data_IF_610152019114
#
_entry.id   IF_610152019114
#
_cell.length_a   1.000
_cell.length_b   1.000
_cell.length_c   1.000
_cell.angle_alpha   90.00
_cell.angle_beta   90.00
_cell.angle_gamma   90.00
#
_symmetry.space_group_name_H-M   'P 1'
#
loop_
_entity.id
_entity.type
_entity.pdbx_description
1 polymer ?
#
# COMPACT_ATOMS: atom_id res chain seq x y z
N UNK A 1 24.57 25.75 -13.99
CA UNK A 1 25.57 23.99 -14.38
C UNK A 1 24.43 23.49 -15.22
N UNK A 2 24.77 22.67 -16.28
CA UNK A 2 24.38 21.46 -17.46
C UNK A 2 23.48 20.80 -16.10
N UNK A 3 21.91 20.77 -16.19
CA UNK A 3 21.08 19.75 -15.39
C UNK A 3 21.12 18.13 -16.46
N UNK A 4 21.98 17.32 -14.81
CA UNK A 4 21.87 15.84 -15.06
C UNK A 4 20.62 15.59 -15.82
N UNK A 5 21.03 14.40 -16.34
CA UNK A 5 20.07 13.72 -17.94
C UNK A 5 20.13 11.75 -17.20
N UNK A 6 18.55 12.11 -16.69
CA UNK A 6 18.67 10.55 -16.53
C UNK A 6 17.80 10.26 -17.17
N UNK A 7 17.88 8.59 -16.89
CA UNK A 7 16.82 7.79 -18.06
C UNK A 7 16.45 6.29 -17.19
N UNK A 8 15.18 6.49 -16.75
CA UNK A 8 14.73 5.48 -16.05
C UNK A 8 14.10 4.15 -16.88
N UNK A 9 15.21 2.81 -16.53
CA UNK A 9 14.38 1.43 -16.87
C UNK A 9 13.27 0.98 -16.15
N UNK A 10 11.80 1.00 -17.11
CA UNK A 10 10.77 0.37 -16.16
C UNK A 10 9.83 2.01 -15.54
N UNK A 11 10.04 2.80 -16.32
CA UNK A 11 9.43 3.62 -15.28
C UNK A 11 7.92 3.85 -15.20
N UNK A 12 6.89 3.10 -15.83
CA UNK A 12 5.72 2.90 -16.05
C UNK A 12 5.36 2.50 -14.52
N UNK A 13 6.15 1.61 -13.88
CA UNK A 13 5.68 1.26 -12.28
C UNK A 13 5.73 2.18 -11.15
N UNK A 14 4.64 2.07 -10.56
CA UNK A 14 4.15 2.89 -9.44
C UNK A 14 5.14 3.42 -8.81
N UNK A 15 6.29 2.80 -8.28
CA UNK A 15 7.66 3.30 -7.37
C UNK A 15 8.60 3.94 -8.20
N UNK A 16 8.86 3.54 -9.55
CA UNK A 16 9.83 4.31 -10.57
C UNK A 16 9.36 5.78 -11.29
N UNK A 17 7.85 5.62 -11.32
CA UNK A 17 6.94 6.81 -11.68
C UNK A 17 7.06 7.56 -11.09
N UNK A 18 6.96 7.54 -9.85
CA UNK A 18 7.45 8.13 -8.95
C UNK A 18 8.21 9.32 -8.65
N UNK A 19 9.16 8.17 -8.96
CA UNK A 19 11.36 8.76 -8.88
C UNK A 19 11.22 9.92 -9.95
N UNK A 20 10.16 9.21 -11.30
CA UNK A 20 10.24 10.26 -11.97
C UNK A 20 9.49 12.09 -11.74
N UNK A 21 8.71 11.56 -11.24
CA UNK A 21 7.97 12.92 -10.78
C UNK A 21 8.73 13.81 -9.93
N UNK A 22 9.38 13.04 -8.83
CA UNK A 22 9.82 14.04 -8.16
C UNK A 22 11.31 14.17 -8.50
N UNK A 23 11.93 13.57 -9.08
CA UNK A 23 13.08 14.11 -10.12
C UNK A 23 12.80 15.43 -11.54
N UNK A 24 11.53 15.38 -11.61
CA UNK A 24 11.06 16.31 -12.35
C UNK A 24 11.13 17.65 -11.70
N UNK A 25 10.52 17.78 -10.78
CA UNK A 25 10.16 18.79 -9.67
C UNK A 25 11.69 19.19 -8.60
N UNK A 26 12.50 18.34 -8.96
CA UNK A 26 14.13 18.73 -8.80
C UNK A 26 14.53 19.51 -10.10
N UNK A 27 14.01 19.66 -11.23
CA UNK A 27 14.42 20.20 -12.11
C UNK A 27 15.34 19.37 -12.99
N UNK A 28 15.29 18.21 -12.62
CA UNK A 28 16.84 17.12 -13.48
C UNK A 28 15.41 16.80 -14.56
N UNK A 29 16.54 16.49 -15.65
CA UNK A 29 15.75 15.94 -17.44
C UNK A 29 15.76 14.38 -17.16
N UNK A 30 14.62 14.46 -17.11
CA UNK A 30 13.86 12.92 -16.90
C UNK A 30 13.33 12.04 -18.21
N UNK A 31 14.03 11.29 -19.07
CA UNK A 31 13.36 10.31 -19.76
C UNK A 31 12.95 8.79 -19.08
N UNK A 32 12.44 7.97 -19.68
CA UNK A 32 12.50 6.54 -19.37
C UNK A 32 11.88 5.79 -20.17
N UNK A 33 12.02 4.11 -20.50
CA UNK A 33 11.35 3.20 -21.02
C UNK A 33 10.90 2.03 -20.17
N UNK A 34 9.60 1.67 -20.91
CA UNK A 34 8.63 0.37 -20.33
C UNK A 34 8.22 -0.05 -21.22
N UNK A 35 7.82 -1.71 -21.14
CA UNK A 35 7.03 -2.23 -22.09
C UNK A 35 5.39 -2.22 -21.70
N UNK A 36 5.34 -1.90 -20.31
CA UNK A 36 3.63 -1.99 -19.60
C UNK A 36 3.46 -0.42 -19.56
N UNK A 37 3.32 0.28 -20.43
CA UNK A 37 2.94 1.44 -20.51
C UNK A 37 1.14 1.42 -20.55
N UNK A 38 0.65 1.61 -19.73
CA UNK A 38 -0.90 2.11 -19.30
C UNK A 38 -1.16 3.19 -17.84
N UNK A 39 -2.39 3.68 -18.17
CA UNK A 39 -2.90 4.57 -17.23
C UNK A 39 -2.73 3.99 -16.02
N UNK A 40 -3.08 4.75 -14.75
CA UNK A 40 -2.73 6.51 -14.45
C UNK A 40 -1.18 6.83 -14.53
N UNK A 41 -0.36 6.00 -14.64
CA UNK A 41 1.41 6.37 -14.55
C UNK A 41 1.39 6.83 -15.61
N UNK A 42 1.31 6.31 -17.00
CA UNK A 42 1.62 7.06 -17.68
C UNK A 42 1.45 8.44 -18.52
N UNK A 43 -0.10 8.28 -17.80
CA UNK A 43 -0.40 9.69 -18.14
C UNK A 43 0.26 10.47 -17.54
N UNK A 44 -0.01 10.55 -16.23
CA UNK A 44 0.54 11.50 -15.10
C UNK A 44 2.17 11.89 -16.05
N UNK A 45 2.60 10.60 -16.41
CA UNK A 45 4.41 10.85 -16.52
C UNK A 45 4.07 11.66 -17.82
N UNK A 46 2.91 11.49 -18.85
CA UNK A 46 3.40 12.49 -20.30
C UNK A 46 2.52 14.20 -19.69
N UNK A 47 1.60 13.96 -18.80
CA UNK A 47 1.61 15.41 -18.25
C UNK A 47 2.64 16.51 -18.25
N UNK A 48 3.62 15.48 -17.01
CA UNK A 48 4.40 16.29 -16.85
C UNK A 48 5.54 16.49 -17.60
N UNK A 49 4.99 16.07 -19.11
CA UNK A 49 6.40 16.16 -20.46
C UNK A 49 7.62 15.12 -20.01
N UNK A 50 6.99 14.30 -19.07
CA UNK A 50 8.05 13.23 -19.79
C UNK A 50 8.18 12.27 -20.15
N UNK A 51 9.30 12.09 -21.46
CA UNK A 51 9.41 11.55 -22.62
C UNK A 51 9.59 9.70 -21.93
N UNK A 52 8.62 9.05 -22.52
CA UNK A 52 8.31 7.66 -21.83
C UNK A 52 8.43 6.77 -23.93
N UNK A 53 9.63 6.05 -23.99
CA UNK A 53 10.25 5.21 -25.17
C UNK A 53 8.98 3.83 -24.89
N UNK A 54 8.78 3.43 -25.64
CA UNK A 54 8.02 2.08 -25.30
C UNK A 54 9.24 0.88 -26.18
N UNK A 55 9.34 -0.16 -25.17
CA UNK A 55 10.32 -1.58 -25.22
C UNK A 55 11.47 -1.04 -24.75
N UNK A 56 12.47 -1.65 -24.83
CA UNK A 56 13.92 -1.94 -24.05
C UNK A 56 15.01 -1.98 -25.33
N UNK A 57 14.37 -1.42 -26.42
CA UNK A 57 15.38 -1.15 -27.84
C UNK A 57 16.64 -0.49 -27.51
N UNK A 58 17.91 -1.40 -26.95
CA UNK A 58 19.08 -0.61 -27.08
C UNK A 58 19.61 1.00 -28.27
N UNK A 59 18.85 0.47 -29.29
CA UNK A 59 19.10 2.18 -30.26
C UNK A 59 18.21 2.93 -30.27
N UNK A 60 17.23 2.83 -29.23
CA UNK A 60 16.75 3.42 -29.08
C UNK A 60 16.75 4.47 -27.60
N UNK A 61 17.44 3.87 -26.62
CA UNK A 61 18.49 4.55 -25.76
C UNK A 61 18.82 5.85 -25.58
N UNK A 62 18.06 6.76 -25.28
CA UNK A 62 19.27 8.41 -25.33
C UNK A 62 20.73 8.14 -24.07
N UNK A 63 20.92 8.96 -24.78
CA UNK A 63 22.41 9.56 -23.64
C UNK A 63 22.01 10.08 -22.91
N UNK A 64 22.38 9.69 -21.45
CA UNK A 64 22.27 10.13 -20.38
C UNK A 64 23.77 10.10 -19.03
N UNK A 65 23.52 10.80 -18.34
CA UNK A 65 24.36 10.60 -17.08
C UNK A 65 24.70 9.24 -16.27
N UNK A 66 22.78 9.47 -15.80
CA UNK A 66 22.83 8.18 -14.87
C UNK A 66 21.74 7.27 -15.76
N UNK A 67 21.48 5.84 -15.90
CA UNK A 67 20.63 5.21 -15.60
C UNK A 67 20.18 4.74 -14.52
N UNK A 68 18.70 5.03 -14.25
CA UNK A 68 17.79 4.52 -12.94
C UNK A 68 17.48 2.85 -13.48
N UNK A 69 17.56 1.71 -12.44
CA UNK A 69 16.93 0.88 -13.08
C UNK A 69 16.34 0.35 -12.03
N UNK A 70 14.93 -0.07 -12.73
CA UNK A 70 13.58 -0.66 -11.39
C UNK A 70 13.93 -2.27 -11.29
N UNK A 71 13.24 -2.41 -10.19
CA UNK A 71 13.36 -4.07 -9.40
C UNK A 71 12.96 -4.89 -10.79
N UNK A 72 12.16 -4.92 -11.36
CA UNK A 72 11.43 -5.65 -12.08
C UNK A 72 12.82 -6.02 -13.59
N UNK A 73 13.58 -5.19 -13.76
CA UNK A 73 14.55 -5.20 -15.01
C UNK A 73 15.26 -6.10 -14.70
N UNK A 74 15.56 -6.71 -15.33
CA UNK A 74 16.58 -8.62 -14.82
C UNK A 74 17.98 -8.77 -16.23
N UNK A 75 18.56 -9.32 -15.81
CA UNK A 75 19.58 -10.01 -17.12
C UNK A 75 18.88 -10.86 -18.50
N UNK A 76 19.55 -10.69 -19.48
CA UNK A 76 18.83 -10.43 -20.45
C UNK A 76 17.83 -9.70 -21.45
N UNK A 77 17.31 -8.50 -20.73
CA UNK A 77 17.09 -6.89 -20.96
C UNK A 77 17.78 -6.57 -22.40
N UNK A 78 17.58 -6.38 -23.30
CA UNK A 78 18.53 -5.47 -24.18
C UNK A 78 19.04 -4.08 -24.01
N UNK A 79 18.60 -3.34 -23.02
CA UNK A 79 18.70 -2.04 -22.72
C UNK A 79 19.75 -2.69 -21.95
N UNK A 80 19.54 -3.23 -20.93
CA UNK A 80 20.20 -3.25 -19.92
C UNK A 80 21.78 -3.79 -19.63
N UNK A 81 21.71 -4.87 -20.91
CA UNK A 81 22.70 -5.33 -21.58
C UNK A 81 24.01 -4.86 -22.00
N UNK A 82 23.08 -3.66 -23.26
CA UNK A 82 23.45 -2.76 -23.91
C UNK A 82 24.92 -1.94 -22.73
N UNK A 83 23.70 -1.52 -21.02
CA UNK A 83 24.22 -0.63 -20.97
C UNK A 83 25.47 -1.03 -19.71
N UNK A 84 25.79 -2.28 -19.66
CA UNK A 84 26.28 -2.43 -18.98
C UNK A 84 27.43 -3.15 -19.65
N UNK A 85 27.63 -3.20 -21.18
CA UNK A 85 28.27 -3.60 -22.20
C UNK A 85 29.33 -2.15 -22.42
N UNK A 86 28.85 -0.70 -22.09
CA UNK A 86 28.79 0.66 -22.19
C UNK A 86 29.36 1.19 -21.04
N UNK A 87 29.64 -0.06 -20.04
CA UNK A 87 30.18 0.42 -18.42
C UNK A 87 29.40 1.58 -17.95
N UNK A 88 28.02 2.07 -18.72
CA UNK A 88 27.01 3.10 -18.18
C UNK A 88 27.07 3.74 -16.77
N UNK A 89 26.97 4.12 -16.60
CA UNK A 89 26.21 5.28 -14.82
C UNK A 89 25.09 4.13 -14.54
N UNK A 90 25.46 3.28 -13.83
CA UNK A 90 23.73 2.33 -13.35
C UNK A 90 23.91 2.69 -11.74
N UNK A 91 22.63 3.21 -11.50
CA UNK A 91 21.92 3.13 -10.05
C UNK A 91 20.62 2.54 -9.86
N UNK A 92 20.39 2.21 -8.27
CA UNK A 92 18.94 1.72 -8.15
C UNK A 92 18.18 2.66 -7.91
N UNK A 93 16.75 2.67 -7.69
CA UNK A 93 15.90 3.73 -8.15
C UNK A 93 16.09 3.65 -6.23
N UNK A 94 15.85 3.18 -5.72
CA UNK A 94 16.16 3.50 -3.74
C UNK A 94 17.33 4.43 -3.74
N UNK A 95 18.17 3.65 -4.80
CA UNK A 95 19.75 4.29 -4.10
C UNK A 95 19.90 5.87 -4.55
N UNK A 96 19.00 6.15 -5.74
CA UNK A 96 18.67 7.50 -6.55
C UNK A 96 18.01 8.60 -6.15
N UNK A 97 16.79 7.95 -4.76
CA UNK A 97 16.28 8.45 -4.48
C UNK A 97 16.61 9.12 -3.12
N UNK A 98 17.47 8.48 -2.51
CA UNK A 98 18.33 8.76 -1.43
C UNK A 98 19.43 10.00 -1.49
N UNK A 99 19.76 9.48 -2.77
CA UNK A 99 20.94 11.28 -2.85
C UNK A 99 20.47 12.02 -3.60
N UNK A 100 19.17 12.01 -4.30
CA UNK A 100 18.76 13.00 -5.07
C UNK A 100 17.79 13.97 -3.69
N UNK A 101 16.75 13.12 -3.18
CA UNK A 101 15.22 13.48 -2.53
C UNK A 101 16.22 13.52 -1.45
N UNK A 102 16.15 12.27 -0.60
CA UNK A 102 15.94 11.85 0.93
C UNK A 102 17.18 12.60 1.91
N UNK A 103 18.48 12.64 1.43
CA UNK A 103 19.70 12.56 1.82
C UNK A 103 19.20 14.02 2.64
N UNK A 104 18.58 15.32 2.07
CA UNK A 104 18.27 16.52 2.89
C UNK A 104 16.93 16.50 3.51
N UNK A 105 16.71 15.29 3.92
CA UNK A 105 14.96 15.17 4.65
C UNK A 105 15.15 14.52 5.84
N UNK A 106 13.62 14.74 6.76
CA UNK A 106 13.34 14.45 7.89
C UNK A 106 13.13 13.06 7.16
N UNK A 107 12.94 11.77 7.08
CA UNK A 107 12.50 10.70 6.08
C UNK A 107 11.70 9.79 7.46
N UNK A 108 10.41 9.61 7.18
CA UNK A 108 9.31 8.93 8.12
C UNK A 108 9.02 8.36 6.37
N UNK A 109 9.55 6.64 7.72
CA UNK A 109 8.80 5.28 6.36
C UNK A 109 8.01 4.48 6.80
N UNK A 110 7.25 3.84 6.11
CA UNK A 110 6.40 3.18 6.80
C UNK A 110 6.22 1.70 6.07
N UNK A 111 6.67 0.94 6.95
CA UNK A 111 6.98 -0.13 6.62
C UNK A 111 6.36 -1.11 7.40
N UNK A 112 5.46 -2.54 6.51
CA UNK A 112 4.77 -3.38 7.35
C UNK A 112 3.81 -4.15 6.21
N UNK A 113 3.48 -5.44 6.61
CA UNK A 113 2.82 -6.34 5.79
C UNK A 113 1.86 -5.71 5.29
N UNK A 114 0.45 -5.13 6.38
CA UNK A 114 -0.35 -4.53 5.44
C UNK A 114 -0.86 -3.25 5.88
N UNK A 115 -1.18 -2.38 5.01
CA UNK A 115 -1.99 -1.20 5.61
C UNK A 115 -0.70 0.23 4.98
N UNK A 116 0.44 -0.14 4.64
CA UNK A 116 1.68 0.74 3.70
C UNK A 116 1.15 1.94 3.91
N UNK A 117 0.25 2.09 2.31
CA UNK A 117 0.11 2.91 1.32
C UNK A 117 -1.27 3.66 2.41
N UNK A 118 -2.34 3.35 3.14
CA UNK A 118 -2.90 3.77 3.88
C UNK A 118 -2.28 4.92 4.65
N UNK A 119 -1.40 4.17 5.68
CA UNK A 119 -0.72 4.91 6.36
C UNK A 119 -0.14 5.84 6.04
N UNK A 120 0.82 6.06 4.67
CA UNK A 120 1.33 7.01 4.15
C UNK A 120 0.41 8.15 3.64
N UNK A 121 -0.72 7.84 3.04
CA UNK A 121 -1.36 8.77 2.70
C UNK A 121 -1.77 9.78 4.20
N UNK A 122 -2.92 8.84 4.94
CA UNK A 122 -3.07 9.43 6.19
C UNK A 122 -2.16 10.59 6.56
N UNK A 123 -0.66 9.86 6.71
CA UNK A 123 0.28 10.77 7.56
C UNK A 123 0.69 12.09 6.89
N UNK A 124 0.66 11.81 5.34
CA UNK A 124 1.05 12.77 4.26
C UNK A 124 -0.33 14.19 4.53
N UNK A 125 -1.07 13.26 4.39
CA UNK A 125 -2.71 14.47 4.36
C UNK A 125 -3.00 14.65 6.14
N UNK A 126 -2.31 14.90 6.76
CA UNK A 126 -2.36 14.91 8.63
C UNK A 126 -0.58 16.64 8.47
N UNK A 127 0.06 15.98 7.60
CA UNK A 127 0.91 16.99 7.46
C UNK A 127 0.41 18.23 6.52
N UNK A 128 -0.44 17.80 5.30
CA UNK A 128 -0.85 19.05 4.06
C UNK A 128 -2.14 19.61 5.26
N UNK A 129 -2.65 19.05 5.71
CA UNK A 129 -4.13 20.05 6.31
C UNK A 129 -3.62 20.55 7.41
N UNK A 130 -2.13 20.91 8.13
CA UNK A 130 -2.03 21.33 8.92
C UNK A 130 -0.23 22.48 8.74
N UNK A 131 -0.73 22.59 7.20
CA UNK A 131 -0.26 23.61 6.70
C UNK A 131 1.00 23.44 6.24
N UNK A 132 1.80 22.23 6.47
CA UNK A 132 3.65 21.80 6.40
C UNK A 132 2.98 21.14 5.03
N UNK A 133 3.81 21.48 4.40
CA UNK A 133 4.11 21.01 2.85
C UNK A 133 5.17 20.09 2.59
N UNK A 134 4.82 18.70 3.26
CA UNK A 134 5.79 17.40 3.40
C UNK A 134 5.69 17.40 2.02
N UNK A 135 7.46 16.20 1.52
CA UNK A 135 7.20 15.35 0.27
C UNK A 135 6.57 14.02 0.87
N UNK A 136 6.13 13.42 -0.05
CA UNK A 136 5.39 12.01 -0.40
C UNK A 136 6.12 11.02 -1.34
N UNK A 137 6.02 9.52 -1.11
CA UNK A 137 5.71 8.92 -2.42
C UNK A 137 4.97 7.75 -1.90
N UNK A 138 3.79 7.96 -2.69
CA UNK A 138 3.08 6.25 -1.99
C UNK A 138 2.71 5.95 -3.54
N UNK A 139 2.47 4.36 -2.92
CA UNK A 139 2.50 3.19 -3.88
C UNK A 139 1.08 3.29 -4.22
N UNK A 140 0.13 4.56 -3.90
CA UNK A 140 -1.46 3.90 -4.38
C UNK A 140 -1.75 5.53 -4.77
N UNK A 141 -3.30 5.44 -5.54
CA UNK A 141 -4.04 7.01 -5.69
C UNK A 141 -4.93 7.27 -4.54
N UNK A 142 -4.15 8.29 -3.82
CA UNK A 142 -4.78 9.07 -2.52
C UNK A 142 -5.54 9.45 -2.80
N UNK A 143 -7.10 9.69 -2.68
CA UNK A 143 -8.09 10.21 -3.15
C UNK A 143 -8.01 12.23 -2.95
N UNK A 144 -7.21 12.32 -2.16
CA UNK A 144 -6.75 13.77 -1.60
C UNK A 144 -5.98 14.44 -2.01
N UNK A 145 -5.00 13.68 -3.21
CA UNK A 145 -3.36 14.78 -4.11
C UNK A 145 -3.79 13.77 -4.95
N UNK A 146 -3.39 15.02 -6.01
CA UNK A 146 -3.72 15.02 -7.20
C UNK A 146 -2.12 13.63 -7.86
N UNK A 147 -1.43 13.91 -7.35
CA UNK A 147 0.01 13.09 -7.59
C UNK A 147 -0.07 12.05 -6.69
N UNK A 148 0.29 10.41 -6.73
CA UNK A 148 1.22 9.72 -6.35
C UNK A 148 2.39 9.86 -5.22
N UNK A 149 3.60 11.04 -6.12
CA UNK A 149 4.60 11.41 -5.49
C UNK A 149 5.01 13.04 -5.49
N UNK A 150 5.20 13.84 -4.65
CA UNK A 150 5.37 15.15 -4.25
C UNK A 150 6.70 15.57 -3.52
N UNK A 151 7.92 16.47 -4.07
CA UNK A 151 9.11 16.89 -3.34
C UNK A 151 8.56 17.48 -1.68
N UNK A 152 7.65 18.28 -1.48
CA UNK A 152 7.11 19.23 -0.95
C UNK A 152 8.44 20.27 -0.19
N UNK A 153 8.03 21.62 0.64
CA UNK A 153 8.68 22.34 0.68
C UNK A 153 9.38 21.93 2.14
N UNK A 154 8.69 21.22 2.74
CA UNK A 154 9.65 20.96 4.36
C UNK A 154 10.31 20.56 4.11
N UNK A 155 11.45 20.02 5.54
CA UNK A 155 12.33 18.90 5.83
C UNK A 155 11.67 17.93 5.59
N UNK A 156 10.40 17.79 5.72
CA UNK A 156 9.87 15.71 6.08
C UNK A 156 9.48 15.67 4.87
N UNK A 157 9.75 14.20 4.95
CA UNK A 157 9.49 13.52 3.60
C UNK A 157 8.65 12.21 4.28
N UNK A 158 7.95 11.40 3.59
CA UNK A 158 6.69 10.19 4.07
C UNK A 158 6.86 9.07 3.22
N UNK A 159 6.91 8.13 3.33
CA UNK A 159 7.67 7.32 2.47
C UNK A 159 7.22 5.59 2.83
N UNK A 160 6.35 4.93 2.00
CA UNK A 160 6.32 3.65 1.57
C UNK A 160 7.20 2.92 1.58
N UNK A 161 7.70 1.92 2.56
CA UNK A 161 9.29 1.32 3.08
C UNK A 161 8.65 -0.09 2.58
N UNK A 162 8.99 -0.67 1.26
CA UNK A 162 8.81 -1.77 1.03
C UNK A 162 9.70 -2.67 1.17
N UNK A 163 9.63 -4.13 1.60
CA UNK A 163 10.75 -4.98 1.77
C UNK A 163 11.08 -5.66 0.54
N UNK A 164 10.67 -5.07 -0.81
CA UNK A 164 10.87 -5.99 -2.13
C UNK A 164 12.59 -5.75 -2.37
N UNK A 165 13.42 -6.48 -3.27
CA UNK A 165 14.18 -6.61 -3.62
C UNK A 165 14.98 -4.94 -4.81
N UNK A 166 16.14 -4.60 -4.26
CA UNK A 166 16.03 -3.02 -5.27
C UNK A 166 16.50 -3.01 -6.06
N UNK A 167 17.19 -3.75 -6.88
CA UNK A 167 17.25 -4.24 -8.36
C UNK A 167 18.37 -5.30 -8.37
N UNK A 168 18.43 -6.06 -9.83
CA UNK A 168 19.16 -7.05 -9.78
C UNK A 168 20.51 -7.07 -9.67
N UNK A 169 21.18 -6.11 -9.21
CA UNK A 169 22.46 -6.24 -8.97
C UNK A 169 22.38 -5.74 -7.24
N UNK A 170 21.24 -5.33 -6.87
CA UNK A 170 20.94 -5.27 -5.40
C UNK A 170 20.18 -5.87 -4.29
N UNK A 171 20.34 -6.78 -3.70
CA UNK A 171 19.17 -7.86 -3.61
C UNK A 171 18.57 -7.62 -1.97
N UNK A 172 19.44 -6.37 -1.19
CA UNK A 172 19.05 -5.48 -0.28
C UNK A 172 17.00 -4.93 -0.10
N UNK A 173 16.69 -4.95 0.40
CA UNK A 173 15.21 -4.32 0.63
C UNK A 173 15.51 -3.05 0.07
N UNK A 174 14.70 -2.43 -0.30
CA UNK A 174 14.59 -1.22 -1.10
C UNK A 174 14.48 -0.24 0.50
N UNK A 175 13.55 -0.43 1.03
CA UNK A 175 13.87 0.24 2.74
C UNK A 175 15.22 0.48 3.46
N UNK A 176 16.12 -0.08 3.36
CA UNK A 176 17.56 0.04 3.46
C UNK A 176 18.13 1.12 3.12
N UNK A 177 18.01 1.60 1.77
CA UNK A 177 18.28 3.29 1.45
C UNK A 177 17.87 4.15 1.73
N UNK A 178 16.74 4.20 2.51
CA UNK A 178 15.80 5.45 2.88
C UNK A 178 16.65 6.34 4.09
N UNK A 179 17.24 5.43 5.08
CA UNK A 179 17.59 6.04 5.85
C UNK A 179 16.83 6.75 7.10
N UNK A 180 15.46 5.93 7.83
CA UNK A 180 14.48 6.75 8.18
C UNK A 180 14.78 7.19 9.76
N UNK A 181 14.75 8.60 9.78
CA UNK A 181 14.47 9.47 11.16
C UNK A 181 13.33 9.24 11.98
N UNK A 182 12.02 8.77 11.27
CA UNK A 182 10.85 8.04 12.08
C UNK A 182 10.94 6.35 11.13
N UNK A 183 11.00 5.12 12.07
CA UNK A 183 10.81 3.96 10.57
C UNK A 183 8.99 3.80 11.96
N UNK A 184 7.74 3.79 10.81
CA UNK A 184 6.60 3.08 11.60
C UNK A 184 6.69 1.51 11.44
N UNK A 185 6.42 0.57 12.07
CA UNK A 185 5.99 -0.80 12.00
C UNK A 185 4.74 -1.32 12.37
N UNK A 186 3.72 -1.19 11.10
CA UNK A 186 2.62 -1.29 11.95
C UNK A 186 1.79 -2.63 12.31
N UNK A 187 2.74 -3.57 11.20
CA UNK A 187 2.10 -5.31 11.63
C UNK A 187 3.65 -5.86 10.85
N UNK A 188 3.61 -7.40 11.30
CA UNK A 188 4.42 -8.01 10.89
C UNK A 188 4.04 -9.65 10.67
N UNK A 189 3.48 -10.17 9.47
CA UNK A 189 3.07 -11.33 8.72
C UNK A 189 3.96 -11.67 7.90
N UNK A 190 3.83 -12.80 7.52
CA UNK A 190 4.39 -14.21 6.35
C UNK A 190 3.51 -13.36 5.23
N UNK A 191 4.54 -12.89 4.13
CA UNK A 191 3.83 -12.64 2.94
C UNK A 191 4.85 -12.98 2.02
N UNK A 192 4.59 -12.44 0.65
CA UNK A 192 5.77 -12.50 -0.49
C UNK A 192 6.32 -14.17 -0.80
N UNK A 193 5.78 -15.06 -0.77
CA UNK A 193 6.21 -16.32 -0.37
C UNK A 193 7.17 -16.80 -1.77
N UNK A 194 6.74 -15.99 -2.76
CA UNK A 194 7.68 -15.70 -4.22
C UNK A 194 9.07 -15.45 -3.44
N UNK A 195 9.40 -14.72 -2.94
CA UNK A 195 11.03 -14.00 -2.45
C UNK A 195 11.21 -14.77 -1.27
N UNK A 196 10.23 -14.61 0.00
CA UNK A 196 10.61 -15.67 1.23
C UNK A 196 10.11 -16.40 1.86
N UNK A 197 11.25 -17.43 1.86
CA UNK A 197 11.05 -19.14 1.88
C UNK A 197 9.69 -19.28 3.63
N UNK A 198 10.66 -18.01 4.21
CA UNK A 198 9.11 -18.20 5.62
C UNK A 198 9.40 -16.75 6.10
N UNK A 199 9.10 -16.85 7.56
CA UNK A 199 8.63 -15.16 8.07
C UNK A 199 10.31 -14.88 8.55
N UNK A 200 11.26 -15.97 8.80
CA UNK A 200 12.51 -15.44 9.74
C UNK A 200 13.03 -14.55 8.34
N UNK A 201 13.42 -14.73 7.10
CA UNK A 201 13.67 -13.93 6.49
C UNK A 201 13.07 -12.17 6.30
N UNK A 202 12.06 -12.20 6.40
CA UNK A 202 11.50 -11.25 6.42
C UNK A 202 12.06 -10.53 8.17
N UNK A 203 12.11 -11.13 9.04
CA UNK A 203 12.27 -10.38 10.60
C UNK A 203 13.67 -10.13 9.94
N UNK A 204 14.94 -10.95 9.29
CA UNK A 204 16.32 -10.12 8.81
C UNK A 204 16.15 -9.50 8.20
N UNK A 205 15.40 -8.93 7.09
CA UNK A 205 15.20 -8.16 6.39
C UNK A 205 14.79 -7.09 7.07
N UNK A 206 13.68 -6.64 8.06
CA UNK A 206 13.89 -6.06 8.70
C UNK A 206 14.58 -5.53 10.39
N UNK A 207 15.55 -6.70 9.94
CA UNK A 207 16.16 -6.26 11.41
C UNK A 207 17.83 -5.79 10.32
N UNK A 208 17.86 -5.87 9.31
CA UNK A 208 18.63 -5.62 8.68
C UNK A 208 18.44 -3.80 8.53
N UNK A 209 17.19 -3.21 8.07
CA UNK A 209 16.80 -2.13 8.03
C UNK A 209 16.89 -1.38 9.67
N UNK A 210 16.88 -2.06 10.72
CA UNK A 210 16.75 -1.56 12.26
C UNK A 210 18.31 -1.30 12.60
N UNK A 211 18.93 -1.62 11.79
CA UNK A 211 20.70 -1.54 12.21
C UNK A 211 20.95 -0.56 11.52
N UNK A 212 20.62 0.16 10.40
CA UNK A 212 21.07 1.04 9.54
C UNK A 212 20.14 2.63 10.19
N UNK A 213 19.67 2.26 11.22
CA UNK A 213 18.71 3.52 11.88
C UNK A 213 19.63 4.22 12.88
N UNK A 214 19.55 5.56 12.94
CA UNK A 214 20.82 6.21 13.98
C UNK A 214 20.13 6.06 15.27
N UNK A 215 20.52 5.91 16.73
CA UNK A 215 20.20 6.34 17.88
C UNK A 215 18.89 7.32 18.13
N UNK A 216 19.13 8.24 17.23
CA UNK A 216 17.98 9.51 17.81
C UNK A 216 17.07 8.89 16.48
N UNK A 217 16.95 8.04 16.18
CA UNK A 217 15.88 7.79 15.17
C UNK A 217 14.29 7.05 16.12
N UNK A 218 13.47 7.48 15.50
CA UNK A 218 12.07 6.47 16.06
C UNK A 218 11.60 5.55 15.57
N UNK A 219 11.38 4.42 16.26
CA UNK A 219 10.44 3.29 15.90
C UNK A 219 8.99 3.02 16.44
N UNK A 220 8.28 3.28 15.81
CA UNK A 220 6.73 3.28 16.29
C UNK A 220 6.21 2.20 16.00
N UNK A 221 5.76 1.40 17.07
CA UNK A 221 5.02 0.01 16.84
C UNK A 221 3.81 -0.64 17.62
N UNK A 222 2.93 -1.55 16.94
CA UNK A 222 2.40 -1.77 18.18
C UNK A 222 2.95 -2.86 19.59
N UNK A 223 1.97 -2.72 21.20
CA UNK A 223 3.37 -3.19 21.52
C UNK A 223 2.52 -5.03 21.42
N UNK A 224 0.98 -4.93 21.06
CA UNK A 224 0.78 -6.39 20.81
C UNK A 224 1.50 -7.37 19.81
N UNK A 225 2.09 -6.95 19.02
CA UNK A 225 2.75 -7.43 17.77
C UNK A 225 3.73 -8.45 18.06
N UNK A 226 3.59 -9.67 18.49
CA UNK A 226 5.01 -10.93 18.51
C UNK A 226 6.24 -10.82 17.89
N UNK A 227 5.40 -10.69 16.38
CA UNK A 227 6.55 -10.55 15.28
C UNK A 227 7.62 -9.26 15.35
N UNK A 228 6.96 -8.21 15.50
CA UNK A 228 7.72 -6.78 15.37
C UNK A 228 8.39 -7.36 17.09
N UNK A 229 7.98 -7.70 18.24
CA UNK A 229 8.77 -7.83 19.01
C UNK A 229 9.99 -8.86 19.03
N UNK A 230 10.19 -9.71 18.00
CA UNK A 230 11.17 -10.64 17.84
C UNK A 230 11.94 -9.81 16.76
N UNK A 231 11.81 -9.17 16.36
CA UNK A 231 12.72 -8.32 15.50
C UNK A 231 13.61 -7.60 15.84
N UNK A 232 12.70 -6.75 17.31
CA UNK A 232 13.41 -6.11 17.88
C UNK A 232 14.39 -6.25 19.20
N UNK A 233 14.13 -7.98 19.46
CA UNK A 233 15.16 -8.43 20.03
C UNK A 233 15.79 -8.64 19.50
N UNK A 234 16.47 -9.33 18.04
CA UNK A 234 17.75 -9.57 17.25
C UNK A 234 18.42 -8.39 17.96
N UNK A 235 18.39 -6.58 18.63
CA UNK A 235 19.06 -5.75 18.29
C UNK A 235 18.12 -4.34 17.85
N UNK A 236 18.29 -3.53 18.81
CA UNK A 236 17.42 -1.87 18.50
C UNK A 236 18.53 -1.16 19.29
N UNK A 237 18.98 -0.11 18.75
CA UNK A 237 19.73 0.95 19.27
C UNK A 237 18.97 2.19 19.12
N UNK A 238 17.77 2.52 18.67
CA UNK A 238 16.85 3.30 18.45
C UNK A 238 15.88 3.94 19.63
N UNK A 239 14.95 4.81 19.38
CA UNK A 239 14.31 5.42 20.55
C UNK A 239 12.91 4.25 20.15
N UNK A 240 11.94 3.84 21.14
CA UNK A 240 10.87 3.09 20.79
C UNK A 240 9.92 3.45 21.27
N UNK A 241 8.88 4.34 20.34
CA UNK A 241 7.46 4.27 20.76
C UNK A 241 6.37 3.64 20.63
N UNK A 242 5.76 2.82 21.47
CA UNK A 242 4.91 1.66 21.38
C UNK A 242 3.35 2.68 21.62
N UNK A 243 2.24 2.07 21.23
CA UNK A 243 0.82 2.17 21.52
C UNK A 243 0.56 0.66 22.28
N UNK A 244 -0.72 0.44 23.39
CA UNK A 244 -1.21 -0.83 23.42
C UNK A 244 -2.90 0.03 22.57
N UNK A 245 -2.99 -1.82 22.09
CA UNK A 245 -4.16 -2.14 22.09
C UNK A 245 -5.47 -2.64 23.10
N UNK A 246 -6.28 -1.52 23.27
CA UNK A 246 -6.83 -1.91 24.73
C UNK A 246 -6.38 -1.43 25.84
N UNK A 247 -7.26 -0.49 27.07
CA UNK A 247 -6.79 -0.01 28.04
C UNK A 247 -6.54 1.40 28.13
N UNK A 248 -6.19 2.01 29.51
CA UNK A 248 -4.99 2.89 29.72
C UNK A 248 -3.70 3.11 29.94
N UNK A 249 -3.02 3.43 29.03
CA UNK A 249 -1.68 3.18 28.49
C UNK A 249 -1.58 5.08 28.12
N UNK A 250 -0.09 5.11 28.33
CA UNK A 250 0.21 6.25 27.51
C UNK A 250 -0.21 7.14 26.22
N UNK A 251 0.08 5.89 25.63
CA UNK A 251 -0.27 5.87 24.06
C UNK A 251 -1.07 4.52 23.95
N UNK A 252 -2.39 4.57 23.84
CA UNK A 252 -3.13 3.66 23.32
C UNK A 252 -4.52 3.55 21.95
N UNK A 253 -5.17 2.77 21.26
CA UNK A 253 -5.79 2.71 20.57
C UNK A 253 -7.11 1.50 21.37
N UNK A 254 -8.22 2.63 21.80
CA UNK A 254 -9.59 2.26 22.17
C UNK A 254 -10.44 1.40 20.96
N UNK A 255 -11.43 0.54 20.77
CA UNK A 255 -12.68 0.45 19.93
C UNK A 255 -13.95 -0.50 21.06
N UNK A 256 -14.27 0.74 20.81
CA UNK A 256 -15.58 0.53 22.11
C UNK A 256 -16.70 -0.02 21.27
N UNK A 257 -16.85 -0.93 21.77
CA UNK A 257 -18.16 -2.47 21.30
C UNK A 257 -19.41 -1.68 20.44
N UNK A 258 -19.63 -0.64 20.93
CA UNK A 258 -20.87 -0.19 20.51
C UNK A 258 -21.15 1.18 19.73
N UNK A 259 -19.71 1.70 19.41
CA UNK A 259 -19.16 3.23 18.78
C UNK A 259 -18.50 2.63 17.61
N UNK A 260 -18.17 2.22 16.48
CA UNK A 260 -17.14 1.91 15.36
C UNK A 260 -16.54 2.93 15.52
N UNK A 261 -15.81 3.89 16.34
CA UNK A 261 -15.39 5.08 16.31
C UNK A 261 -14.15 4.86 17.23
N UNK A 262 -12.75 4.75 17.24
CA UNK A 262 -11.41 4.61 17.36
C UNK A 262 -11.37 5.83 18.66
N UNK A 263 -11.33 5.67 19.53
CA UNK A 263 -10.37 6.75 20.84
C UNK A 263 -9.04 6.41 21.06
N UNK A 264 -8.25 7.25 20.12
CA UNK A 264 -6.75 7.38 20.55
C UNK A 264 -6.23 8.48 21.76
N UNK A 265 -5.30 7.44 22.30
CA UNK A 265 -4.67 8.16 23.60
C UNK A 265 -3.27 8.77 23.04
N UNK A 266 -2.92 9.55 23.22
CA UNK A 266 -1.68 9.95 23.34
C UNK A 266 -1.44 11.00 24.72
N UNK A 267 -0.16 10.14 25.28
CA UNK A 267 0.30 11.18 26.62
C UNK A 267 -1.30 10.80 27.38
N UNK A 268 -1.66 12.77 27.88
CA UNK A 268 -2.56 12.58 28.61
C UNK A 268 -4.13 13.30 27.67
N UNK A 269 -4.18 13.30 26.43
CA UNK A 269 -5.40 13.64 25.78
C UNK A 269 -5.51 12.09 25.12
N UNK A 270 -7.16 12.64 24.88
CA UNK A 270 -7.98 11.53 24.22
C UNK A 270 -8.62 12.13 23.41
N UNK A 271 -8.59 11.42 21.96
CA UNK A 271 -9.81 12.43 20.99
C UNK A 271 -10.52 10.89 20.07
N UNK A 272 -11.59 10.83 19.85
CA UNK A 272 -12.21 9.60 18.84
C UNK A 272 -12.08 10.59 17.46
N UNK A 273 -12.18 9.43 16.70
CA UNK A 273 -12.16 9.67 15.45
C UNK A 273 -13.72 9.47 14.91
N UNK A 274 -14.36 9.95 14.30
CA UNK A 274 -15.60 9.80 13.49
C UNK A 274 -15.57 9.88 12.07
N UNK A 275 -15.13 9.46 11.48
CA UNK A 275 -14.97 8.87 9.72
C UNK A 275 -15.55 7.70 8.90
N UNK A 276 -15.14 7.92 7.68
CA UNK A 276 -15.81 6.54 7.11
C UNK A 276 -14.93 5.58 6.79
N UNK A 277 -13.63 5.46 7.22
CA UNK A 277 -13.31 4.42 7.15
C UNK A 277 -13.33 2.96 8.39
N UNK A 278 -13.49 1.86 7.82
CA UNK A 278 -13.87 0.91 8.52
C UNK A 278 -12.70 -0.09 9.04
N UNK A 279 -13.08 -1.07 9.81
CA UNK A 279 -12.29 -2.09 10.87
C UNK A 279 -10.89 -1.73 11.55
N UNK A 280 -10.61 -2.45 12.80
CA UNK A 280 -9.50 -2.22 13.24
C UNK A 280 -8.11 -2.31 12.79
N UNK A 281 -8.27 -2.23 11.55
CA UNK A 281 -7.06 -2.28 10.33
C UNK A 281 -6.44 -0.63 10.25
N UNK A 282 -7.68 0.03 10.29
CA UNK A 282 -7.37 1.33 9.72
C UNK A 282 -7.32 2.20 10.54
N UNK A 283 -8.22 1.82 11.93
CA UNK A 283 -7.63 2.62 13.18
C UNK A 283 -6.06 2.42 14.23
N UNK A 284 -5.53 1.17 13.46
CA UNK A 284 -4.20 1.05 14.09
C UNK A 284 -3.40 1.58 12.73
N UNK A 285 -3.59 2.22 12.04
CA UNK A 285 -3.28 3.36 10.81
C UNK A 285 -3.24 3.98 11.12
N UNK A 286 -4.27 4.47 11.63
CA UNK A 286 -4.74 6.16 12.13
C UNK A 286 -3.38 6.27 12.95
N UNK A 287 -3.82 5.62 14.29
CA UNK A 287 -3.10 5.92 15.45
C UNK A 287 -1.35 5.62 15.02
N UNK A 288 -0.80 4.86 14.25
CA UNK A 288 0.66 4.96 14.24
C UNK A 288 1.00 6.39 13.18
N UNK A 289 -0.28 6.76 12.67
CA UNK A 289 0.43 8.01 11.55
C UNK A 289 0.06 9.22 12.48
N UNK A 290 -1.14 9.31 13.78
CA UNK A 290 -0.87 10.04 14.46
C UNK A 290 -0.07 10.43 15.50
N UNK A 291 0.43 9.06 15.74
CA UNK A 291 1.79 8.92 16.77
C UNK A 291 3.33 9.75 15.92
N UNK A 292 3.10 9.22 14.81
CA UNK A 292 4.51 10.07 14.10
C UNK A 292 4.00 11.75 13.56
N UNK A 293 2.66 11.89 13.54
CA UNK A 293 2.73 13.07 13.59
C UNK A 293 3.16 14.14 14.98
N UNK A 294 2.99 13.77 15.77
CA UNK A 294 3.05 13.93 17.05
C UNK A 294 4.50 14.17 17.21
N UNK A 295 5.71 13.51 16.88
CA UNK A 295 7.00 13.74 16.73
C UNK A 295 7.06 14.73 16.06
N UNK A 296 6.49 15.46 14.96
CA UNK A 296 6.84 16.34 14.29
C UNK A 296 5.94 17.63 14.88
N UNK A 297 5.58 17.85 15.73
CA UNK A 297 5.03 18.60 16.18
C UNK A 297 3.31 19.06 15.96
N UNK A 298 2.76 17.79 15.58
CA UNK A 298 0.93 18.33 15.34
C UNK A 298 0.33 17.30 16.64
N UNK A 299 -0.49 18.15 16.87
CA UNK A 299 -1.19 17.34 18.19
C UNK A 299 -2.25 16.56 17.41
N UNK A 300 -2.80 15.46 18.88
CA UNK A 300 -3.14 14.71 18.64
C UNK A 300 -4.84 15.03 18.34
N UNK A 301 -4.79 16.53 18.55
CA UNK A 301 -6.64 17.02 18.51
C UNK A 301 -6.64 17.37 16.96
N UNK A 302 -5.22 18.06 16.38
CA UNK A 302 -5.31 18.63 14.63
C UNK A 302 -4.84 16.98 13.79
N UNK A 303 -4.69 16.31 14.14
CA UNK A 303 -4.41 15.26 13.64
C UNK A 303 -5.64 14.90 13.63
N UNK A 304 -6.42 14.29 14.42
CA UNK A 304 -7.53 13.58 14.68
C UNK A 304 -8.84 14.67 13.11
N UNK A 305 -9.27 15.84 13.54
CA UNK A 305 -9.08 17.07 12.67
C UNK A 305 -9.05 16.65 11.48
N UNK A 306 -7.68 16.58 10.76
CA UNK A 306 -7.39 15.98 9.75
C UNK A 306 -7.95 14.93 9.41
N UNK A 307 -8.15 13.91 9.68
CA UNK A 307 -8.07 12.44 9.67
C UNK A 307 -10.11 12.10 9.60
N UNK A 308 -10.41 12.89 10.12
CA UNK A 308 -12.45 13.13 10.17
C UNK A 308 -12.41 13.52 8.47
N UNK A 309 -11.66 14.21 7.65
CA UNK A 309 -11.49 15.15 6.18
C UNK A 309 -10.77 13.89 5.31
N UNK A 310 -10.51 12.62 6.03
CA UNK A 310 -9.53 12.27 4.85
C UNK A 310 -10.50 11.10 3.85
N UNK A 311 -10.22 11.26 3.14
CA UNK A 311 -11.17 10.26 1.56
C UNK A 311 -10.54 8.95 1.59
N UNK A 312 -9.52 8.22 1.99
CA UNK A 312 -8.37 7.15 1.63
C UNK A 312 -8.30 7.46 0.37
N UNK A 313 -7.71 5.84 -0.03
CA UNK A 313 -6.69 5.64 -1.26
C UNK A 313 -7.83 5.21 -1.98
N UNK A 314 -7.05 5.38 -3.25
CA UNK A 314 -8.68 4.39 -4.47
C UNK A 314 -7.61 2.72 -3.83
N UNK A 315 -9.42 2.18 -4.72
CA UNK A 315 -8.76 0.37 -3.96
C UNK A 315 -8.39 0.07 -2.96
N UNK A 316 -9.04 0.86 -1.58
CA UNK A 316 -8.26 0.99 -0.13
C UNK A 316 -9.80 0.97 0.79
N UNK A 317 -10.81 -0.06 0.98
CA UNK A 317 -12.26 0.19 1.32
C UNK A 317 -12.66 1.69 0.35
N UNK A 318 -12.43 1.65 -0.68
CA UNK A 318 -13.09 2.36 -1.67
C UNK A 318 -14.21 2.58 -2.42
N UNK A 319 -15.36 3.10 -1.79
CA UNK A 319 -16.94 3.08 -1.86
C UNK A 319 -17.13 3.70 -3.04
N UNK A 320 -17.30 3.03 -4.41
CA UNK A 320 -17.45 3.38 -5.74
C UNK A 320 -19.26 3.93 -6.11
N UNK A 321 -19.98 3.10 -5.00
CA UNK A 321 -21.29 3.52 -5.20
C UNK A 321 -21.98 2.96 -3.56
N UNK A 322 -22.82 4.04 -3.75
CA UNK A 322 -23.55 4.19 -1.93
C UNK A 322 -25.35 4.83 -2.10
N UNK A 323 -25.87 3.75 -2.37
CA UNK A 323 -27.22 3.96 -2.53
C UNK A 323 -28.20 3.11 -1.54
N UNK A 324 -29.43 3.56 -1.23
CA UNK A 324 -30.24 3.06 -0.24
C UNK A 324 -30.20 1.54 -0.26
N UNK A 325 -30.27 1.18 -1.07
CA UNK A 325 -30.48 -0.43 -1.93
C UNK A 325 -29.18 -1.21 -1.92
N UNK A 326 -27.82 0.08 -2.69
CA UNK A 326 -26.62 -1.50 -2.71
C UNK A 326 -25.47 -0.20 -2.23
N UNK A 327 -24.65 -1.04 -1.74
CA UNK A 327 -23.33 -0.48 -1.59
C UNK A 327 -22.28 -0.88 -2.48
N UNK A 328 -21.12 -0.48 -3.28
CA UNK A 328 -20.46 -1.25 -3.92
C UNK A 328 -19.03 -0.78 -3.15
N UNK A 329 -18.00 -1.78 -3.06
CA UNK A 329 -16.77 -1.29 -2.46
C UNK A 329 -15.47 -2.10 -3.10
N UNK A 330 -14.80 -1.39 -3.03
CA UNK A 330 -13.68 -2.09 -4.12
C UNK A 330 -12.32 -2.20 -2.64
N UNK A 331 -12.03 -3.28 -2.49
CA UNK A 331 -10.28 -3.52 -1.95
C UNK A 331 -8.96 -3.93 -2.40
N UNK A 332 -8.40 -3.54 -2.10
CA UNK A 332 -6.67 -4.40 -2.58
C UNK A 332 -6.35 -5.60 -1.54
N UNK A 333 -6.97 -5.91 -0.88
CA UNK A 333 -7.16 -7.12 0.06
C UNK A 333 -6.50 -8.35 -0.69
N UNK A 334 -5.70 -9.18 -0.67
CA UNK A 334 -5.27 -10.14 -1.36
C UNK A 334 -4.38 -11.20 -0.13
N UNK A 335 -4.43 -11.08 0.97
CA UNK A 335 -3.86 -11.82 2.11
C UNK A 335 -5.25 -12.02 3.18
N UNK A 336 -5.03 -13.62 3.52
CA UNK A 336 -6.40 -13.64 4.24
C UNK A 336 -6.22 -12.78 5.54
N UNK A 337 -5.40 -12.35 6.65
CA UNK A 337 -5.87 -11.33 7.56
C UNK A 337 -6.09 -9.95 7.09
N UNK A 338 -6.03 -9.48 5.74
CA UNK A 338 -6.56 -8.24 5.01
C UNK A 338 -7.78 -8.46 4.84
N UNK A 339 -8.05 -9.62 3.94
CA UNK A 339 -9.59 -9.87 3.87
C UNK A 339 -10.31 -10.00 5.13
N UNK A 340 -9.87 -10.56 5.76
CA UNK A 340 -11.15 -10.98 7.23
C UNK A 340 -11.35 -9.49 7.79
N UNK A 341 -10.14 -8.55 8.15
CA UNK A 341 -10.45 -7.87 8.76
C UNK A 341 -11.29 -6.49 8.06
N UNK A 342 -11.22 -6.58 6.33
CA UNK A 342 -11.99 -5.76 6.11
C UNK A 342 -13.56 -6.16 5.86
N UNK A 343 -13.52 -7.36 5.99
CA UNK A 343 -15.14 -8.38 5.77
C UNK A 343 -15.56 -8.05 7.38
N UNK A 344 -15.20 -8.09 8.22
CA UNK A 344 -15.66 -8.00 9.72
C UNK A 344 -16.10 -6.86 9.79
N UNK A 345 -15.07 -5.63 9.78
CA UNK A 345 -15.05 -4.28 9.69
C UNK A 345 -16.33 -4.08 8.62
N UNK A 346 -16.79 -3.88 7.80
CA UNK A 346 -18.15 -3.66 6.89
C UNK A 346 -19.54 -4.33 7.66
N UNK A 347 -18.91 -5.33 7.98
CA UNK A 347 -20.81 -6.48 8.84
C UNK A 347 -20.08 -5.86 9.81
N UNK A 348 -19.64 -5.38 10.93
CA UNK A 348 -19.95 -4.57 11.98
C UNK A 348 -20.77 -3.27 11.81
N UNK A 349 -20.09 -2.58 10.47
CA UNK A 349 -20.86 -1.12 10.34
C UNK A 349 -22.03 -1.08 9.81
N UNK A 350 -22.50 -2.47 8.91
CA UNK A 350 -23.87 -2.56 8.48
C UNK A 350 -23.77 -4.12 9.03
N UNK A 351 -24.50 -4.58 9.95
CA UNK A 351 -25.18 -5.66 10.64
C UNK A 351 -26.49 -6.46 9.57
N UNK A 352 -27.26 -5.31 9.23
CA UNK A 352 -28.73 -5.50 8.62
C UNK A 352 -28.23 -5.92 7.46
N UNK A 353 -27.34 -5.71 6.62
CA UNK A 353 -27.05 -5.95 5.03
C UNK A 353 -26.26 -7.19 4.73
N UNK A 354 -27.14 -7.96 3.78
CA UNK A 354 -26.07 -9.33 3.19
C UNK A 354 -24.76 -8.73 2.64
N UNK A 355 -23.81 -9.24 2.91
CA UNK A 355 -22.56 -9.07 2.78
C UNK A 355 -22.05 -10.02 1.62
N UNK A 356 -21.80 -9.57 0.25
CA UNK A 356 -21.24 -10.35 -0.72
C UNK A 356 -19.89 -9.91 -1.34
N UNK A 357 -19.34 -11.45 -1.05
CA UNK A 357 -17.42 -10.70 -1.27
C UNK A 357 -16.94 -11.78 -2.29
N UNK A 358 -16.49 -11.00 -3.24
CA UNK A 358 -15.81 -11.16 -4.59
C UNK A 358 -14.42 -10.72 -4.84
N UNK A 359 -13.58 -12.61 -5.09
CA UNK A 359 -12.25 -12.65 -4.74
C UNK A 359 -11.45 -12.78 -5.10
N UNK A 360 -10.47 -11.97 -6.11
CA UNK A 360 -9.63 -12.52 -7.13
C UNK A 360 -8.02 -13.10 -6.38
N UNK A 361 -7.73 -14.39 -6.74
CA UNK A 361 -6.64 -15.17 -6.18
C UNK A 361 -5.61 -15.30 -7.01
N UNK A 362 -4.95 -13.24 -6.86
CA UNK A 362 -4.49 -13.16 -8.25
C UNK A 362 -2.67 -13.26 -7.49
N UNK A 363 -2.49 -12.44 -6.88
CA UNK A 363 -0.92 -12.47 -6.31
C UNK A 363 -0.18 -14.17 -6.05
N UNK A 364 1.46 -13.99 -6.10
CA UNK A 364 1.89 -15.17 -6.33
C UNK A 364 1.25 -16.21 -4.93
N UNK A 365 1.73 -15.32 -4.06
CA UNK A 365 1.27 -16.17 -2.68
C UNK A 365 -0.49 -17.01 -2.55
N UNK A 366 -1.05 -16.42 -2.77
CA UNK A 366 -2.66 -16.39 -2.92
C UNK A 366 -2.88 -17.56 -4.27
N UNK A 367 -1.94 -17.38 -5.26
CA UNK A 367 -1.79 -18.84 -6.34
C UNK A 367 -1.36 -19.97 -5.49
N UNK A 368 -0.55 -19.96 -4.85
CA UNK A 368 0.18 -20.98 -4.51
C UNK A 368 -0.24 -21.65 -3.87
N UNK A 369 -1.82 -21.18 -3.12
CA UNK A 369 -2.48 -21.84 -2.38
C UNK A 369 -1.98 -21.75 -0.85
N UNK A 370 -1.27 -21.42 -0.44
CA UNK A 370 -1.02 -21.42 0.83
C UNK A 370 -1.30 -21.20 1.97
N UNK A 371 -2.20 -20.32 1.80
CA UNK A 371 -3.30 -19.92 2.35
C UNK A 371 -4.82 -20.31 2.81
N UNK A 372 -5.07 -21.74 1.90
CA UNK A 372 -6.21 -21.90 1.01
C UNK A 372 -7.09 -21.80 2.26
N UNK A 373 -6.22 -22.87 3.68
CA UNK A 373 -7.12 -23.06 4.64
C UNK A 373 -7.35 -22.05 5.40
N UNK A 374 -6.48 -20.82 5.75
CA UNK A 374 -6.94 -19.57 6.41
C UNK A 374 -8.13 -19.03 5.46
N UNK A 375 -8.24 -19.29 4.10
CA UNK A 375 -9.16 -18.36 4.00
C UNK A 375 -10.35 -18.27 4.32
N UNK A 376 -11.35 -19.57 4.18
CA UNK A 376 -12.59 -19.82 4.97
C UNK A 376 -12.57 -19.14 5.84
N UNK A 377 -11.97 -19.30 7.04
CA UNK A 377 -11.89 -18.41 8.02
C UNK A 377 -11.70 -16.91 7.62
N UNK A 378 -11.11 -16.69 6.82
CA UNK A 378 -10.95 -14.97 6.76
C UNK A 378 -12.38 -14.45 5.78
N UNK A 379 -13.53 -15.11 5.45
CA UNK A 379 -14.33 -15.02 4.85
C UNK A 379 -15.57 -15.31 5.65
N UNK A 380 -15.46 -15.63 6.60
CA UNK A 380 -16.32 -16.40 7.48
C UNK A 380 -17.78 -15.47 7.84
N UNK A 381 -17.23 -13.98 7.88
CA UNK A 381 -18.84 -12.67 8.58
C UNK A 381 -19.33 -12.59 6.88
N UNK A 382 -18.84 -12.69 5.79
CA UNK A 382 -19.58 -12.77 4.35
C UNK A 382 -20.81 -13.60 4.39
N UNK A 383 -22.18 -12.94 4.02
CA UNK A 383 -22.91 -13.91 3.47
C UNK A 383 -22.57 -14.77 2.38
N UNK A 384 -22.55 -14.52 1.28
CA UNK A 384 -22.14 -15.03 -0.06
C UNK A 384 -20.62 -14.97 -0.24
N UNK A 385 -19.61 -15.43 -1.50
CA UNK A 385 -18.53 -15.42 -1.35
C UNK A 385 -18.13 -16.42 -2.96
N UNK A 386 -17.92 -15.04 -3.85
CA UNK A 386 -17.18 -15.62 -5.27
C UNK A 386 -15.79 -15.56 -5.42
N UNK A 387 -15.17 -16.59 -5.65
CA UNK A 387 -14.24 -17.12 -5.96
C UNK A 387 -13.59 -17.25 -7.08
N UNK A 388 -12.30 -16.16 -7.65
CA UNK A 388 -11.52 -16.35 -9.18
C UNK A 388 -10.41 -16.79 -8.78
N UNK A 389 -9.85 -17.49 -9.52
CA UNK A 389 -8.42 -18.24 -9.93
C UNK A 389 -8.24 -18.39 -11.43
N UNK A 390 -7.60 -18.79 -11.86
CA UNK A 390 -6.88 -19.38 -13.22
C UNK A 390 -6.51 -21.22 -12.69
N UNK A 391 -6.76 -21.14 -11.15
CA UNK A 391 -6.50 -22.74 -10.81
C UNK A 391 -8.05 -23.14 -10.46
N UNK A 392 -8.43 -24.26 -11.20
CA UNK A 392 -9.86 -24.36 -10.76
C UNK A 392 -9.71 -25.65 -10.01
N UNK A 393 -8.65 -26.37 -9.46
CA UNK A 393 -8.59 -27.26 -8.30
C UNK A 393 -8.54 -26.31 -7.05
N UNK A 394 -8.13 -25.25 -7.21
CA UNK A 394 -8.43 -24.27 -5.94
C UNK A 394 -9.15 -24.10 -5.95
N UNK A 395 -9.86 -23.60 -6.82
CA UNK A 395 -11.59 -23.05 -6.37
C UNK A 395 -12.16 -23.74 -5.67
N UNK A 396 -12.21 -25.20 -6.33
CA UNK A 396 -12.70 -26.50 -5.93
C UNK A 396 -12.29 -26.48 -4.36
N UNK A 397 -11.53 -26.42 -4.35
CA UNK A 397 -11.15 -26.51 -2.55
C UNK A 397 -12.20 -25.47 -1.65
N UNK A 398 -11.92 -24.29 -2.06
CA UNK A 398 -12.32 -23.05 -1.42
C UNK A 398 -13.98 -23.43 -1.18
N UNK A 399 -14.54 -24.11 -2.42
CA UNK A 399 -16.37 -23.94 -2.50
C UNK A 399 -16.47 -25.14 -1.83
N UNK A 400 -15.64 -26.39 -1.64
CA UNK A 400 -15.82 -27.53 -1.14
C UNK A 400 -15.77 -27.10 0.13
N UNK A 401 -14.64 -26.56 1.05
CA UNK A 401 -14.88 -26.15 2.26
C UNK A 401 -15.95 -25.26 3.06
N UNK A 402 -16.98 -24.26 1.88
CA UNK A 402 -17.70 -23.65 1.86
C UNK A 402 -18.82 -23.96 1.39
N UNK A 403 -19.85 -24.98 1.41
CA UNK A 403 -20.64 -25.44 0.22
C UNK A 403 -21.71 -24.79 -0.21
N UNK A 404 -22.33 -23.90 1.02
CA UNK A 404 -23.60 -23.37 1.07
C UNK A 404 -23.25 -22.04 1.05
N UNK A 405 -21.62 -21.17 0.82
CA UNK A 405 -21.95 -19.88 0.78
C UNK A 405 -21.06 -19.31 -0.39
N UNK A 406 -19.82 -20.21 -0.91
CA UNK A 406 -18.99 -20.18 -1.78
C UNK A 406 -19.14 -20.47 -3.18
N UNK A 407 -19.02 -19.69 -4.40
CA UNK A 407 -19.51 -19.79 -5.48
C UNK A 407 -17.95 -19.85 -6.35
N UNK A 408 -18.32 -20.78 -7.51
CA UNK A 408 -16.99 -19.87 -8.42
C UNK A 408 -17.03 -18.66 -9.39
N UNK A 409 -16.69 -18.02 -9.74
CA UNK A 409 -16.70 -17.07 -10.33
C UNK A 409 -15.56 -16.84 -11.96
N UNK A 410 -16.45 -17.56 -12.55
CA UNK A 410 -16.06 -17.88 -14.03
C UNK A 410 -16.15 -16.55 -15.04
N UNK A 411 -16.85 -15.53 -15.20
CA UNK A 411 -17.11 -14.24 -15.69
C UNK A 411 -17.50 -13.65 -15.05
N UNK A 412 -17.62 -12.14 -15.31
CA UNK A 412 -18.13 -10.97 -15.12
C UNK A 412 -19.58 -10.76 -15.52
N UNK A 413 -19.90 -11.70 -16.45
CA UNK A 413 -21.31 -11.02 -16.95
C UNK A 413 -22.45 -12.15 -15.71
N UNK A 414 -21.20 -13.53 -16.17
CA UNK A 414 -22.06 -14.68 -15.06
C UNK A 414 -22.69 -13.79 -13.76
N UNK A 415 -21.51 -13.75 -13.04
CA UNK A 415 -21.26 -13.09 -11.90
C UNK A 415 -22.68 -11.98 -12.06
N UNK A 416 -22.45 -10.81 -12.58
CA UNK A 416 -23.32 -9.97 -12.50
C UNK A 416 -25.22 -9.83 -12.67
N UNK A 417 -25.17 -10.69 -13.38
CA UNK A 417 -26.84 -11.76 -13.02
C UNK A 417 -26.84 -12.24 -12.62
N UNK A 418 -26.11 -12.85 -11.81
CA UNK A 418 -26.31 -13.90 -10.55
C UNK A 418 -26.35 -13.09 -9.26
N UNK A 419 -25.85 -12.40 -9.34
CA UNK A 419 -25.26 -11.11 -8.11
C UNK A 419 -26.82 -10.64 -8.42
N UNK A 420 -27.10 -10.04 -9.07
CA UNK A 420 -28.70 -9.15 -9.70
C UNK A 420 -30.30 -10.27 -9.03
N UNK A 421 -29.71 -11.52 -9.62
CA UNK A 421 -31.19 -12.26 -9.33
C UNK A 421 -31.21 -12.55 -7.87
N UNK A 422 -30.18 -12.09 -6.96
CA UNK A 422 -30.03 -12.33 -4.79
C UNK A 422 -30.70 -11.05 -4.71
N UNK A 423 -31.17 -10.06 -5.21
CA UNK A 423 -30.96 -8.40 -4.80
C UNK A 423 -31.91 -8.30 -3.63
N UNK A 424 -31.81 -8.12 -2.61
CA UNK A 424 -32.53 -8.00 -1.49
C UNK A 424 -32.44 -6.68 -1.22
N UNK A 425 -33.22 -6.01 -0.62
CA UNK A 425 -33.69 -4.37 -0.31
C UNK A 425 -32.30 -3.70 0.49
N UNK A 426 -31.02 -4.64 0.34
CA UNK A 426 -30.04 -3.77 1.44
C UNK A 426 -28.97 -4.79 1.05
N UNK A 427 -28.13 -4.55 0.26
CA UNK A 427 -26.83 -5.70 -0.38
C UNK A 427 -25.67 -4.83 0.08
N UNK A 428 -24.32 -5.30 0.52
CA UNK A 428 -23.02 -4.64 0.03
C UNK A 428 -22.37 -5.75 -0.67
N UNK A 429 -21.67 -4.85 -1.79
CA UNK A 429 -20.81 -5.86 -2.87
C UNK A 429 -19.49 -5.55 -2.22
N UNK A 430 -18.39 -6.46 -2.05
CA UNK A 430 -17.07 -5.43 -1.84
C UNK A 430 -16.11 -6.76 -3.22
N UNK A 431 -15.70 -5.90 -3.28
CA UNK A 431 -14.64 -6.57 -4.73
C UNK A 431 -13.03 -6.47 -4.09
N UNK A 432 -12.27 -7.58 -3.87
CA UNK A 432 -11.02 -7.84 -3.37
C UNK A 432 -10.33 -8.31 -4.72
N UNK A 433 -9.22 -7.46 -4.97
CA UNK A 433 -8.27 -7.68 -6.10
C UNK A 433 -6.73 -7.25 -5.61
N UNK A 434 -5.63 -7.39 -5.97
CA UNK A 434 -4.14 -6.55 -6.17
C UNK A 434 -4.37 -6.12 -7.72
N UNK A 435 -5.28 -6.61 -8.52
CA UNK A 435 -5.00 -6.21 -10.01
C UNK A 435 -6.31 -5.37 -10.66
N UNK A 436 -7.22 -5.70 -11.79
CA UNK A 436 -8.17 -4.88 -11.85
C UNK A 436 -9.81 -5.70 -12.46
N UNK A 437 -9.46 -6.64 -11.49
CA UNK A 437 -10.31 -7.60 -11.60
C UNK A 437 -11.39 -8.42 -13.04
N UNK A 438 -10.18 -7.67 -14.36
CA UNK A 438 -10.76 -7.97 -15.43
C UNK A 438 -12.04 -6.53 -15.95
N UNK A 439 -12.24 -5.86 -14.94
CA UNK A 439 -12.57 -4.93 -15.01
C UNK A 439 -14.26 -4.97 -14.43
N UNK A 440 -13.93 -5.35 -13.38
CA UNK A 440 -15.27 -5.77 -12.64
C UNK A 440 -16.47 -4.86 -11.97
N UNK A 441 -15.28 -4.20 -11.34
CA UNK A 441 -15.77 -2.58 -10.52
C UNK A 441 -16.39 -1.69 -11.99
N UNK A 442 -15.59 -1.48 -12.81
CA UNK A 442 -16.13 -0.49 -14.24
C UNK A 442 -18.11 -0.92 -14.43
N UNK A 443 -17.68 -2.40 -15.09
CA UNK A 443 -19.29 -3.24 -15.50
C UNK A 443 -20.12 -3.24 -14.47
N UNK A 444 -19.87 -3.16 -13.37
CA UNK A 444 -20.93 -3.05 -12.24
C UNK A 444 -21.52 -1.12 -12.54
N UNK A 445 -20.41 -0.46 -11.87
CA UNK A 445 -20.77 0.86 -12.62
C UNK A 445 -21.04 1.35 -13.30
N UNK A 446 -20.81 0.77 -14.85
CA UNK A 446 -21.51 1.35 -16.14
C UNK A 446 -23.05 1.01 -15.73
N UNK A 447 -23.69 -0.10 -15.19
CA UNK A 447 -24.67 -0.81 -15.04
C UNK A 447 -25.81 0.07 -14.33
N UNK A 448 -24.94 -0.13 -12.97
CA UNK A 448 -26.14 0.42 -11.64
C UNK A 448 -25.78 1.94 -11.27
N UNK A 449 -25.08 2.88 -12.22
CA UNK A 449 -24.85 4.36 -12.48
C UNK A 449 -26.63 5.02 -13.89
N UNK A 450 -26.51 3.63 -14.30
CA UNK A 450 -27.44 4.09 -16.04
C UNK A 450 -28.51 3.60 -15.50
N UNK A 451 -29.05 2.85 -14.77
CA UNK A 451 -30.82 2.81 -13.92
C UNK A 451 -30.90 3.92 -12.86
#
# INVERSE_FOLDING_TARGET
>A
MAKDKVHILGICGTFMGGLALLGKEEGIEISGCDTNIYPPMSDHLREMGIEIIEGYDSNKLPDADIYVIGNSISRGNPALEYLLSSKANLISGPEWLYKTILKNKKVIAVSCTHGKTTTTAMLAYIFENQGIDAGYLIAGKPKDFSKSARKGTSEIFVIEADEYDTAFFDKRSKFIHYKPDTLIINNLEYDHADIFPDISYIFREFHHLIRTLKEEANIIFPSDDSNIRKVLYLGCWSKLISYYFNGKHENSLNIQDDALKPLLRIRNQEESIDWQMFGEHNARNAMVAVLAADQYGVSLKDSISSLKKFRGVAKRQDVLLNTDELIIIEDFAHHPTAIQTTIEGIKKNYPNHILTAAIELRSNTMKSGLHDDRLAEAVSSADKVYWKSEDRFQIKRLVDSLPNKSVPLDNNKSFINDFESMNSKKDILIIMSNGDFNGLSRDLLDKYRND
#
